data_IF_316800012866
#
_entry.id   IF_316800012866
#
_cell.length_a   1.000
_cell.length_b   1.000
_cell.length_c   1.000
_cell.angle_alpha   90.00
_cell.angle_beta   90.00
_cell.angle_gamma   90.00
#
_symmetry.space_group_name_H-M   'P 1'
#
loop_
_entity.id
_entity.type
_entity.pdbx_description
1 polymer ?
#
# COMPACT_ATOMS: atom_id res chain seq x y z
N UNK A 1 -6.84 12.67 -17.89
CA UNK A 1 -6.77 12.51 -16.76
C UNK A 1 -5.36 11.63 -16.00
N UNK A 2 -5.63 10.52 -16.11
CA UNK A 2 -4.48 9.76 -15.62
C UNK A 2 -2.80 10.22 -16.42
N UNK A 3 -2.68 9.66 -17.61
CA UNK A 3 -1.96 10.21 -18.39
C UNK A 3 -1.23 11.70 -18.05
N UNK A 4 -1.61 12.92 -17.90
CA UNK A 4 -1.45 13.94 -17.33
C UNK A 4 -0.82 13.95 -16.05
N UNK A 5 -1.35 13.39 -15.33
CA UNK A 5 -1.13 13.39 -13.77
C UNK A 5 0.22 12.21 -13.70
N UNK A 6 0.64 11.54 -14.62
CA UNK A 6 2.14 10.65 -15.03
C UNK A 6 2.35 11.40 -15.63
N UNK A 7 2.61 12.01 -16.58
CA UNK A 7 3.14 12.77 -17.54
C UNK A 7 3.92 14.03 -16.32
N UNK A 8 2.87 14.90 -15.75
CA UNK A 8 3.80 15.92 -14.15
C UNK A 8 4.60 15.56 -13.49
N UNK A 9 4.15 13.79 -13.22
CA UNK A 9 5.06 13.22 -11.68
C UNK A 9 6.41 12.55 -13.10
N UNK A 10 6.27 12.22 -13.70
CA UNK A 10 7.64 11.63 -14.42
C UNK A 10 8.52 12.68 -14.92
N UNK A 11 8.33 14.08 -15.01
CA UNK A 11 9.48 15.07 -14.66
C UNK A 11 10.44 14.99 -13.19
N UNK A 12 9.73 14.44 -12.46
CA UNK A 12 10.59 14.69 -11.03
C UNK A 12 10.77 13.02 -10.53
N UNK A 13 10.30 12.04 -11.38
CA UNK A 13 10.21 10.65 -11.26
C UNK A 13 11.02 9.63 -12.43
N UNK A 14 11.75 8.40 -12.05
CA UNK A 14 11.51 7.38 -13.13
C UNK A 14 11.06 6.75 -13.43
N UNK A 15 9.42 6.74 -12.78
CA UNK A 15 8.51 5.65 -12.85
C UNK A 15 7.41 6.46 -11.94
N UNK A 16 5.86 6.13 -11.97
CA UNK A 16 5.17 6.10 -11.20
C UNK A 16 4.03 5.04 -11.27
N UNK A 17 2.89 4.60 -10.58
CA UNK A 17 2.30 4.27 -9.86
C UNK A 17 0.63 4.42 -9.99
N UNK A 18 -0.04 3.99 -10.58
CA UNK A 18 -1.43 3.49 -10.97
C UNK A 18 -2.25 3.02 -10.02
N UNK A 19 -3.01 3.24 -9.24
CA UNK A 19 -4.00 2.59 -8.15
C UNK A 19 -5.55 3.12 -8.50
N UNK A 20 -6.20 1.94 -8.33
CA UNK A 20 -7.64 1.90 -8.01
C UNK A 20 -8.05 2.93 -7.05
N UNK A 21 -8.74 4.11 -7.08
CA UNK A 21 -9.60 4.47 -6.30
C UNK A 21 -11.27 3.53 -5.95
N UNK A 22 -11.16 3.58 -5.20
CA UNK A 22 -12.68 3.10 -4.55
C UNK A 22 -12.70 3.27 -3.24
N UNK A 23 -13.66 3.07 -2.54
CA UNK A 23 -13.97 3.23 -1.30
C UNK A 23 -14.38 1.26 -1.05
N UNK A 24 -14.67 0.72 -1.27
CA UNK A 24 -15.71 -0.40 -1.63
C UNK A 24 -14.43 -1.04 -1.59
N UNK A 25 -13.46 -1.24 -1.61
CA UNK A 25 -12.48 -2.77 -1.75
C UNK A 25 -10.90 -1.65 -1.37
N UNK A 26 -11.02 -2.80 -0.37
CA UNK A 26 -9.51 -2.65 1.12
C UNK A 26 -8.52 -2.87 0.25
N UNK A 27 -8.87 -4.40 -0.57
CA UNK A 27 -6.93 -4.66 -0.71
C UNK A 27 -7.22 -4.60 -2.18
N UNK A 28 -6.83 -3.38 -2.79
CA UNK A 28 -6.32 -2.95 -4.00
C UNK A 28 -5.80 -3.81 -5.22
N UNK A 29 -4.89 -4.08 -4.27
CA UNK A 29 -3.76 -5.50 -5.22
C UNK A 29 -4.35 -6.79 -5.03
N UNK A 30 -4.96 -7.05 -4.56
CA UNK A 30 -5.75 -8.23 -4.65
C UNK A 30 -7.06 -8.53 -6.08
N UNK A 31 -7.08 -7.30 -6.42
CA UNK A 31 -8.07 -6.88 -7.37
C UNK A 31 -7.75 -6.75 -8.60
N UNK A 32 -6.06 -6.62 -8.70
CA UNK A 32 -5.38 -6.13 -9.82
C UNK A 32 -5.44 -4.89 -9.60
N UNK A 33 -5.79 -3.80 -8.96
CA UNK A 33 -6.10 -2.47 -8.83
C UNK A 33 -4.99 -1.61 -8.94
N UNK A 34 -3.83 -2.44 -8.83
CA UNK A 34 -2.35 -1.31 -8.94
C UNK A 34 -1.47 -1.96 -10.17
N UNK A 35 -1.15 -1.07 -10.68
CA UNK A 35 -0.38 -1.43 -11.78
C UNK A 35 1.28 -0.52 -11.35
N UNK A 36 2.44 -1.34 -11.35
CA UNK A 36 3.59 -0.61 -10.91
C UNK A 36 4.56 -0.15 -12.08
N UNK A 37 5.63 0.42 -11.93
CA UNK A 37 6.60 0.32 -13.05
C UNK A 37 6.65 1.11 -14.30
N UNK A 38 5.72 1.72 -14.15
CA UNK A 38 4.78 3.26 -15.31
C UNK A 38 6.05 4.35 -15.73
N UNK A 39 6.40 4.33 -16.69
CA UNK A 39 7.61 4.86 -17.21
C UNK A 39 7.53 6.15 -18.30
N UNK A 40 5.64 6.19 -18.67
CA UNK A 40 5.35 6.86 -19.70
C UNK A 40 3.63 7.63 -19.54
N UNK A 41 3.18 8.22 -20.19
CA UNK A 41 2.33 8.74 -19.77
C UNK A 41 1.16 7.87 -20.52
N UNK A 42 1.35 7.71 -21.42
CA UNK A 42 0.60 6.33 -22.13
C UNK A 42 0.31 5.18 -21.97
N UNK A 43 1.83 4.62 -21.15
CA UNK A 43 1.61 3.43 -20.32
C UNK A 43 0.58 3.73 -19.26
N UNK A 44 0.43 4.98 -18.47
CA UNK A 44 -0.57 5.12 -16.97
C UNK A 44 -2.16 5.14 -17.96
N UNK A 45 -2.17 5.27 -18.78
CA UNK A 45 -3.73 5.60 -19.17
C UNK A 45 -4.04 3.77 -19.85
N UNK A 46 -2.89 3.14 -20.20
CA UNK A 46 -3.43 1.90 -20.70
C UNK A 46 -3.22 1.09 -19.15
N UNK A 47 -2.37 1.52 -17.98
CA UNK A 47 -2.70 0.84 -17.05
C UNK A 47 -4.38 1.00 -16.55
N UNK A 48 -4.79 2.55 -16.34
CA UNK A 48 -5.74 2.67 -15.97
C UNK A 48 -6.95 1.63 -16.48
N UNK A 49 -6.83 1.49 -17.82
CA UNK A 49 -7.47 0.81 -18.81
C UNK A 49 -7.73 -0.85 -18.28
N UNK A 50 -6.80 -1.12 -18.27
CA UNK A 50 -6.34 -2.61 -17.85
C UNK A 50 -7.36 -2.93 -16.46
N UNK A 51 -6.49 -1.81 -15.47
CA UNK A 51 -7.66 -1.67 -14.11
C UNK A 51 -8.92 -1.83 -14.49
N UNK A 52 -9.28 -1.21 -15.32
CA UNK A 52 -11.11 -1.24 -15.43
C UNK A 52 -11.35 -2.64 -15.93
N UNK A 53 -10.68 -3.04 -17.07
CA UNK A 53 -10.96 -4.08 -17.96
C UNK A 53 -11.16 -5.61 -16.35
N UNK A 54 -10.09 -5.63 -15.49
CA UNK A 54 -10.14 -6.50 -14.20
C UNK A 54 -11.32 -6.49 -13.31
N UNK A 55 -11.56 -5.47 -12.77
CA UNK A 55 -12.63 -5.05 -12.31
C UNK A 55 -13.55 -5.45 -12.69
N UNK A 56 -14.30 -5.30 -14.16
CA UNK A 56 -15.29 -5.60 -14.81
C UNK A 56 -15.72 -7.04 -14.59
N UNK A 57 -14.66 -7.84 -14.68
CA UNK A 57 -14.48 -9.20 -14.84
C UNK A 57 -14.20 -10.11 -13.78
N UNK A 58 -13.80 -9.36 -12.65
CA UNK A 58 -13.99 -10.00 -11.27
C UNK A 58 -15.24 -9.64 -10.21
N UNK A 59 -15.88 -8.23 -10.32
CA UNK A 59 -16.54 -7.57 -9.54
C UNK A 59 -17.09 -6.42 -10.38
N UNK A 60 -18.29 -6.64 -11.37
CA UNK A 60 -19.31 -6.27 -12.11
C UNK A 60 -19.79 -5.03 -11.44
N UNK A 61 -20.23 -5.53 -10.37
CA UNK A 61 -21.30 -4.74 -9.48
C UNK A 61 -19.77 -3.45 -8.38
N UNK A 62 -18.58 -3.45 -8.93
CA UNK A 62 -18.11 -2.58 -8.23
C UNK A 62 -17.40 -1.30 -9.44
N UNK A 63 -17.83 -0.03 -9.05
CA UNK A 63 -17.41 1.18 -9.84
C UNK A 63 -16.40 1.65 -9.58
N UNK A 64 -15.33 1.60 -10.32
CA UNK A 64 -14.06 2.79 -10.13
C UNK A 64 -14.39 3.84 -9.21
N UNK A 65 -13.98 4.40 -8.44
CA UNK A 65 -14.45 6.09 -8.46
C UNK A 65 -13.66 7.27 -9.00
N UNK A 66 -12.44 6.14 -9.22
CA UNK A 66 -11.33 6.73 -9.91
C UNK A 66 -10.15 6.30 -10.20
N UNK A 67 -8.80 6.81 -10.45
CA UNK A 67 -7.72 6.71 -10.34
C UNK A 67 -6.72 7.10 -9.67
N UNK A 68 -5.55 6.78 -9.01
CA UNK A 68 -4.64 7.99 -8.24
C UNK A 68 -3.42 7.42 -8.89
N UNK A 69 -2.80 8.43 -9.51
CA UNK A 69 -1.18 8.54 -9.70
C UNK A 69 -0.19 9.08 -8.74
N UNK A 70 0.73 8.13 -8.92
CA UNK A 70 2.03 8.43 -7.59
C UNK A 70 2.73 8.58 -8.20
N UNK A 71 4.40 9.34 -7.13
CA UNK A 71 6.08 8.43 -7.53
C UNK A 71 5.96 7.43 -7.22
N UNK A 72 6.62 6.51 -8.26
CA UNK A 72 6.96 5.24 -7.61
C UNK A 72 8.06 5.78 -6.82
N UNK A 73 8.20 4.72 -5.88
CA UNK A 73 9.75 4.55 -4.44
C UNK A 73 10.04 3.45 -5.21
N UNK A 74 11.57 3.18 -5.49
CA UNK A 74 12.38 2.10 -5.79
C UNK A 74 13.63 1.91 -4.92
N UNK A 75 13.56 1.51 -3.68
CA UNK A 75 14.98 1.70 -2.43
C UNK A 75 15.31 0.51 -2.31
N UNK A 76 16.36 0.03 -2.96
CA UNK A 76 17.04 -1.28 -3.14
C UNK A 76 17.34 -1.37 -1.62
N UNK A 77 17.52 -2.38 -1.54
CA UNK A 77 17.47 -3.22 0.06
C UNK A 77 17.19 -2.40 1.36
N UNK A 78 15.91 -1.58 0.65
CA UNK A 78 14.96 -1.15 2.45
C UNK A 78 14.04 -2.39 2.94
N UNK A 79 14.16 -1.84 4.26
CA UNK A 79 12.78 -2.83 4.64
C UNK A 79 11.87 -2.19 4.49
N UNK A 80 10.55 -3.18 4.38
CA UNK A 80 9.55 -2.70 4.26
C UNK A 80 8.81 -2.90 5.47
N UNK A 81 7.45 -2.18 6.17
CA UNK A 81 7.51 -1.99 7.54
C UNK A 81 5.92 -2.07 7.52
N UNK A 82 5.33 -2.75 8.79
CA UNK A 82 4.30 -2.36 8.92
C UNK A 82 4.12 -1.81 10.26
N UNK A 83 2.95 -0.58 10.26
CA UNK A 83 2.58 -0.16 11.41
C UNK A 83 1.43 -0.12 11.66
N UNK A 84 0.37 -0.59 12.53
CA UNK A 84 -1.00 -0.07 12.81
C UNK A 84 -1.30 0.68 14.13
N UNK A 85 -2.33 0.87 14.24
CA UNK A 85 -3.11 0.75 15.21
C UNK A 85 -4.63 0.88 15.26
N UNK A 86 -5.21 -0.11 16.24
CA UNK A 86 -6.64 -0.05 16.38
C UNK A 86 -6.79 -0.03 17.88
N UNK A 87 -7.95 -0.31 18.15
CA UNK A 87 -8.89 0.25 19.24
C UNK A 87 -9.38 -1.31 19.44
N UNK A 88 -9.13 -2.07 20.02
CA UNK A 88 -9.07 -2.93 20.83
C UNK A 88 -10.46 -3.45 22.21
N UNK A 89 -11.65 -3.83 21.73
CA UNK A 89 -12.68 -3.61 22.73
C UNK A 89 -12.59 -3.87 24.25
N UNK A 90 -11.29 -4.67 24.50
CA UNK A 90 -11.11 -5.36 25.67
C UNK A 90 -9.79 -4.59 26.40
N UNK A 91 -8.92 -4.34 25.22
CA UNK A 91 -7.51 -3.46 25.57
C UNK A 91 -7.70 -1.92 25.68
N UNK A 92 -8.20 -1.70 24.81
CA UNK A 92 -8.69 -0.50 24.33
C UNK A 92 -7.52 0.15 23.41
N UNK A 93 -6.54 1.10 22.99
CA UNK A 93 -5.96 1.46 22.10
C UNK A 93 -4.56 0.31 21.80
N UNK A 94 -4.27 -0.19 20.99
CA UNK A 94 -3.43 -1.06 20.69
C UNK A 94 -2.43 -1.07 19.28
N UNK A 95 -1.23 -0.93 19.24
CA UNK A 95 0.00 -0.45 18.22
C UNK A 95 0.39 -1.83 17.97
N UNK A 96 0.58 -1.55 16.65
CA UNK A 96 1.12 -3.34 15.89
C UNK A 96 2.46 -2.38 15.05
N UNK A 97 3.65 -3.11 15.35
CA UNK A 97 4.83 -3.14 14.60
C UNK A 97 4.86 -4.70 13.86
N UNK A 98 5.46 -4.85 12.67
CA UNK A 98 6.46 -5.73 12.31
C UNK A 98 6.78 -5.43 10.77
N UNK A 99 7.35 -6.30 9.77
CA UNK A 99 7.35 -6.45 8.50
C UNK A 99 6.52 -6.16 7.80
N UNK A 100 6.83 -5.04 7.01
CA UNK A 100 5.57 -4.88 5.63
C UNK A 100 5.35 -5.53 4.35
N UNK A 101 5.38 -5.04 3.74
CA UNK A 101 4.50 -5.91 2.37
C UNK A 101 3.55 -6.44 2.40
N UNK A 102 3.29 -7.53 0.96
CA UNK A 102 1.75 -7.95 0.91
C UNK A 102 2.66 -9.49 1.53
N UNK A 103 3.37 -10.04 1.87
CA UNK A 103 4.11 -11.34 2.73
C UNK A 103 3.79 -11.15 4.05
N UNK A 104 3.59 -10.25 4.68
CA UNK A 104 3.25 -10.08 6.36
C UNK A 104 2.42 -10.73 7.07
N UNK A 105 1.02 -11.08 6.40
CA UNK A 105 0.09 -12.12 6.95
C UNK A 105 0.33 -13.67 6.84
N UNK A 106 1.89 -13.99 6.00
CA UNK A 106 2.34 -15.56 5.99
C UNK A 106 3.04 -15.85 7.35
N UNK A 107 4.27 -14.89 7.25
CA UNK A 107 5.64 -14.63 8.33
C UNK A 107 5.15 -14.73 9.78
N UNK A 108 4.02 -14.14 10.21
CA UNK A 108 3.53 -13.50 11.45
C UNK A 108 4.43 -12.85 12.17
N UNK A 109 5.81 -12.25 11.81
CA UNK A 109 6.63 -11.57 12.39
C UNK A 109 6.01 -10.37 12.72
N UNK A 110 5.34 -10.21 13.72
CA UNK A 110 4.73 -8.85 14.47
C UNK A 110 4.45 -8.63 16.16
N UNK A 111 4.97 -7.44 16.33
CA UNK A 111 4.61 -7.22 17.68
C UNK A 111 3.35 -6.17 18.32
N UNK A 112 2.80 -6.63 19.48
CA UNK A 112 1.73 -5.93 19.51
C UNK A 112 1.98 -5.09 21.17
N UNK A 113 1.77 -3.42 21.17
CA UNK A 113 2.01 -2.90 22.42
C UNK A 113 0.91 -2.02 22.39
N UNK A 114 0.74 -2.12 24.06
CA UNK A 114 -0.20 -0.70 24.32
C UNK A 114 0.50 0.82 24.67
N UNK A 115 -0.31 1.76 24.30
CA UNK A 115 0.32 2.79 24.31
C UNK A 115 -0.14 3.36 26.01
N UNK A 116 0.27 4.76 26.60
CA UNK A 116 1.28 4.88 26.13
C UNK A 116 3.00 4.05 25.78
N UNK A 117 4.06 4.58 24.76
CA UNK A 117 5.06 3.80 24.69
C UNK A 117 5.88 5.00 24.66
N UNK A 118 7.25 4.66 25.55
CA UNK A 118 8.23 5.37 25.46
C UNK A 118 9.42 4.77 25.09
N UNK A 119 10.39 5.13 24.37
CA UNK A 119 12.00 4.99 23.45
C UNK A 119 12.13 3.50 24.10
N UNK A 120 11.62 3.51 25.50
CA UNK A 120 12.54 1.83 25.65
C UNK A 120 11.30 0.71 25.42
N UNK A 121 9.75 1.20 25.36
CA UNK A 121 8.93 0.13 25.32
C UNK A 121 8.85 -0.02 23.67
N UNK A 122 9.10 1.31 22.99
CA UNK A 122 9.01 0.88 21.49
C UNK A 122 10.39 0.34 20.93
N UNK A 123 11.76 0.08 21.46
CA UNK A 123 12.42 -0.67 21.41
C UNK A 123 12.72 -1.92 21.22
N UNK A 124 11.79 -2.43 22.64
CA UNK A 124 11.53 -3.60 22.81
C UNK A 124 10.38 -4.45 22.04
N UNK A 125 9.72 -3.46 21.43
CA UNK A 125 8.38 -4.10 20.16
C UNK A 125 8.91 -4.15 19.37
N UNK A 126 10.26 -3.19 18.68
CA UNK A 126 10.82 -3.44 17.20
C UNK A 126 11.60 -4.74 17.30
N UNK A 127 12.34 -5.29 18.75
CA UNK A 127 13.43 -6.44 18.96
C UNK A 127 12.87 -7.22 18.80
N UNK A 128 11.18 -7.29 19.84
CA UNK A 128 10.76 -8.53 19.30
C UNK A 128 10.32 -9.30 18.24
N UNK A 129 10.82 -8.41 16.77
CA UNK A 129 10.20 -9.16 15.18
C UNK A 129 11.91 -9.08 14.89
N UNK A 130 11.77 -9.66 13.52
CA UNK A 130 13.21 -10.23 12.54
C UNK A 130 13.56 -8.30 11.95
N UNK A 131 12.94 -6.79 12.51
CA UNK A 131 13.07 -6.18 12.18
C UNK A 131 14.56 -5.73 12.80
N UNK A 132 14.83 -5.65 13.95
CA UNK A 132 15.41 -5.34 14.82
C UNK A 132 16.48 -6.55 15.74
#
# INVERSE_FOLDING_TARGET
EVAQAAGELLESSEAVVVKLLSKVVSHKSDVGGVVLDIATAEKAAEAARSIETRLRARSPQVKADGYTVQAMVARKHAQELILGMNLDPMFGPVILFGAGGTAVEIVNDTAIALPPLDDVLAGDAIDATRIG
#
